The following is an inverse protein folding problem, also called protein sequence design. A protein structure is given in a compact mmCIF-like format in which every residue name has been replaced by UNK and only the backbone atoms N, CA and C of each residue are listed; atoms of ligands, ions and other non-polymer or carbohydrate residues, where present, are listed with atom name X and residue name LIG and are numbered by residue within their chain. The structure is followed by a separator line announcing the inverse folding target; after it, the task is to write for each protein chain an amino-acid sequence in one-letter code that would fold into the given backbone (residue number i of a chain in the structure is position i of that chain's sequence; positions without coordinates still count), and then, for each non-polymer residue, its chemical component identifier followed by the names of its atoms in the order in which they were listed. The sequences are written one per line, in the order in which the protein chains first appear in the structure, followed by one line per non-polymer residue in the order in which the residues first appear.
data_IF_712296403438
#
_entry.id   IF_712296403438
#
_cell.length_a   1.000
_cell.length_b   1.000
_cell.length_c   1.000
_cell.angle_alpha   90.00
_cell.angle_beta   90.00
_cell.angle_gamma   90.00
#
_symmetry.space_group_name_H-M   'P 1'
#
loop_
_entity.id
_entity.type
_entity.pdbx_description
1 polymer ?
#
# COMPACT_ATOMS: atom_id res chain seq x y z
N UNK A 1 8.24 7.77 -11.28
CA UNK A 1 7.27 8.49 -11.55
C UNK A 1 7.74 9.62 -12.18
N UNK A 2 7.98 10.06 -13.07
CA UNK A 2 9.05 11.03 -13.59
C UNK A 2 8.11 12.24 -13.82
N UNK A 3 8.84 13.71 -13.76
CA UNK A 3 8.04 15.01 -13.43
C UNK A 3 6.95 15.50 -14.60
N UNK A 4 6.99 14.99 -15.97
CA UNK A 4 5.91 14.86 -16.19
C UNK A 4 4.64 14.02 -15.84
N UNK A 5 4.56 12.90 -15.66
CA UNK A 5 3.58 12.24 -15.66
C UNK A 5 3.05 12.75 -13.91
N UNK A 6 3.92 12.78 -12.83
CA UNK A 6 3.87 13.68 -12.13
C UNK A 6 2.46 14.94 -12.30
N UNK A 7 2.92 16.08 -13.13
CA UNK A 7 2.62 16.98 -13.60
C UNK A 7 1.21 16.47 -14.09
N UNK A 8 0.97 15.67 -15.08
CA UNK A 8 -0.08 15.46 -15.73
C UNK A 8 -1.28 15.08 -14.44
N UNK A 9 -0.69 13.90 -13.58
CA UNK A 9 -1.85 13.57 -12.81
C UNK A 9 -2.41 14.56 -11.82
N UNK A 10 -1.35 15.34 -11.35
CA UNK A 10 -1.63 16.52 -9.97
C UNK A 10 -2.99 17.16 -11.03
N UNK A 11 -2.88 17.54 -12.42
CA UNK A 11 -3.89 18.30 -13.04
C UNK A 11 -5.02 17.51 -13.18
N UNK A 12 -4.71 16.34 -13.61
CA UNK A 12 -5.96 15.64 -13.73
C UNK A 12 -7.28 15.71 -12.75
N UNK A 13 -6.15 15.27 -11.33
CA UNK A 13 -6.61 15.42 -10.31
C UNK A 13 -7.67 16.47 -10.26
N UNK A 14 -6.99 17.59 -9.85
CA UNK A 14 -7.17 19.01 -10.00
C UNK A 14 -8.51 19.79 -11.01
N UNK A 15 -8.92 18.93 -12.17
CA UNK A 15 -9.33 18.99 -13.11
C UNK A 15 -10.73 18.50 -12.66
N UNK A 16 -10.84 17.23 -12.02
CA UNK A 16 -12.31 16.65 -11.21
C UNK A 16 -12.79 17.63 -10.00
N UNK A 17 -11.90 18.42 -9.38
CA UNK A 17 -12.69 19.57 -8.15
C UNK A 17 -12.94 20.79 -9.14
N UNK A 18 -12.35 21.32 -10.37
CA UNK A 18 -12.83 22.49 -10.76
C UNK A 18 -14.14 22.06 -11.90
N UNK A 19 -14.28 20.58 -12.37
CA UNK A 19 -15.67 20.39 -12.93
C UNK A 19 -16.46 19.86 -11.62
N UNK A 20 -16.24 19.78 -10.92
CA UNK A 20 -17.35 19.71 -9.84
C UNK A 20 -17.82 20.78 -9.08
N UNK A 21 -17.23 22.25 -9.11
CA UNK A 21 -17.43 23.81 -9.09
C UNK A 21 -18.32 24.15 -9.98
N UNK A 22 -18.44 23.57 -11.60
CA UNK A 22 -18.92 24.43 -12.82
C UNK A 22 -17.95 25.23 -13.19
N UNK A 23 -16.95 25.59 -12.62
CA UNK A 23 -16.36 26.90 -13.45
C UNK A 23 -15.25 26.31 -14.53
N UNK A 24 -15.51 27.45 -15.58
CA UNK A 24 -14.29 27.09 -16.54
C UNK A 24 -12.90 26.82 -16.59
N UNK A 25 -12.20 25.97 -17.10
CA UNK A 25 -10.59 26.06 -16.84
C UNK A 25 -10.38 26.43 -18.22
N UNK A 26 -8.92 26.71 -18.02
CA UNK A 26 -7.76 26.90 -18.83
C UNK A 26 -7.49 25.19 -19.77
N UNK A 27 -6.61 25.11 -20.66
CA UNK A 27 -6.59 24.06 -21.54
C UNK A 27 -5.48 23.25 -20.84
N UNK A 28 -5.93 22.19 -20.91
CA UNK A 28 -5.14 20.99 -19.79
C UNK A 28 -3.91 21.21 -19.86
N UNK A 29 -2.85 20.97 -21.53
CA UNK A 29 -1.86 21.52 -21.71
C UNK A 29 -1.23 22.71 -20.57
N UNK A 30 -1.76 23.83 -20.45
CA UNK A 30 -1.36 25.17 -20.19
C UNK A 30 -1.53 25.04 -18.68
N UNK A 31 -2.31 24.20 -17.76
CA UNK A 31 -1.87 23.90 -16.88
C UNK A 31 -1.00 23.12 -16.00
N UNK A 32 -0.88 22.19 -16.94
CA UNK A 32 0.55 21.43 -16.99
C UNK A 32 1.57 22.13 -17.33
N UNK A 33 1.70 22.64 -18.16
CA UNK A 33 3.38 24.01 -18.32
C UNK A 33 3.15 24.58 -17.17
N UNK A 34 1.55 25.36 -16.20
CA UNK A 34 1.79 26.40 -15.35
C UNK A 34 2.86 25.50 -13.86
N UNK A 35 2.58 24.53 -14.26
CA UNK A 35 3.05 23.40 -12.75
C UNK A 35 4.36 23.15 -13.18
N UNK A 36 4.74 22.97 -14.49
CA UNK A 36 6.24 22.31 -13.92
C UNK A 36 6.53 24.34 -13.98
N UNK A 37 6.59 25.16 -14.38
CA UNK A 37 6.74 26.30 -14.35
C UNK A 37 7.60 26.87 -12.86
N UNK A 38 6.11 26.42 -12.28
CA UNK A 38 6.47 26.34 -10.63
C UNK A 38 7.35 25.61 -9.97
N UNK A 39 7.42 24.45 -10.59
CA UNK A 39 8.38 22.96 -9.98
C UNK A 39 9.63 23.77 -10.25
N UNK A 40 10.27 24.49 -11.50
CA UNK A 40 11.31 24.61 -11.91
C UNK A 40 11.87 25.96 -10.91
N UNK A 41 10.54 26.84 -10.72
CA UNK A 41 11.15 28.20 -10.24
C UNK A 41 11.27 27.76 -8.65
N UNK A 42 10.83 26.85 -8.24
CA UNK A 42 10.77 26.31 -7.02
C UNK A 42 12.83 25.76 -6.46
N UNK A 43 12.79 24.38 -7.44
CA UNK A 43 14.12 24.26 -7.75
C UNK A 43 15.29 25.30 -7.97
N UNK A 44 14.89 26.63 -8.76
CA UNK A 44 15.98 27.00 -8.57
C UNK A 44 15.79 28.14 -7.37
N UNK A 45 15.12 28.22 -6.95
CA UNK A 45 15.23 29.01 -5.40
C UNK A 45 15.66 28.53 -4.42
N UNK A 46 15.48 27.05 -4.52
CA UNK A 46 15.94 25.76 -3.56
C UNK A 46 17.88 25.69 -3.68
N UNK A 47 18.13 26.08 -5.16
CA UNK A 47 19.87 25.68 -5.33
C UNK A 47 20.10 27.31 -4.94
N UNK A 48 19.61 28.35 -4.51
CA UNK A 48 20.02 29.26 -4.27
C UNK A 48 19.69 29.97 -2.70
N UNK A 49 19.18 28.88 -1.50
CA UNK A 49 18.93 28.81 -0.41
C UNK A 49 19.76 29.80 0.55
N UNK A 50 21.43 29.28 -0.18
CA UNK A 50 22.07 29.97 1.03
C UNK A 50 22.77 31.25 0.42
N UNK A 51 22.21 31.93 0.05
CA UNK A 51 22.65 33.09 -0.67
C UNK A 51 21.42 34.58 0.54
N UNK A 52 21.59 34.94 0.97
CA UNK A 52 21.04 35.73 1.72
C UNK A 52 21.08 37.42 1.52
N UNK A 53 20.95 37.56 0.11
CA UNK A 53 21.08 38.39 -0.83
C UNK A 53 19.29 39.15 -0.83
N UNK A 54 19.26 40.20 -0.67
CA UNK A 54 17.78 41.22 -0.77
C UNK A 54 16.66 40.49 -1.87
N UNK A 55 17.27 40.41 -3.16
CA UNK A 55 16.94 39.91 -4.24
C UNK A 55 16.70 38.53 -4.22
N UNK A 56 17.33 37.69 -3.36
CA UNK A 56 16.76 36.53 -3.18
C UNK A 56 15.37 36.27 -2.31
N UNK A 57 15.79 37.15 -0.55
CA UNK A 57 14.36 37.33 -0.01
C UNK A 57 13.63 37.21 -0.92
N UNK A 58 13.56 38.39 -1.74
CA UNK A 58 12.23 38.94 -2.40
C UNK A 58 11.47 38.01 -3.21
N UNK A 59 12.46 37.05 -3.96
CA UNK A 59 11.85 36.27 -4.67
C UNK A 59 11.15 35.21 -4.24
N UNK A 60 11.13 35.00 -3.11
CA UNK A 60 11.29 33.80 -2.07
C UNK A 60 9.80 34.22 -1.01
N UNK A 61 9.68 35.70 -0.96
CA UNK A 61 8.56 36.18 -0.53
C UNK A 61 7.44 36.19 -1.74
N UNK A 62 8.00 36.75 -3.06
CA UNK A 62 7.03 36.36 -4.45
C UNK A 62 6.23 35.17 -4.41
N UNK A 63 7.39 33.77 -4.08
CA UNK A 63 6.70 32.94 -4.46
C UNK A 63 6.12 32.04 -3.25
N UNK A 64 6.43 32.42 -2.35
CA UNK A 64 5.31 32.13 -0.89
C UNK A 64 4.14 32.64 -1.22
N UNK A 65 4.03 34.33 -1.23
CA UNK A 65 2.74 34.46 -1.77
C UNK A 65 1.86 33.98 -3.11
N UNK A 66 2.45 33.54 -3.82
CA UNK A 66 2.08 33.05 -5.43
C UNK A 66 1.60 31.39 -5.11
N UNK A 67 1.94 30.82 -3.58
CA UNK A 67 1.73 29.50 -3.62
C UNK A 67 0.26 29.38 -3.30
N UNK A 68 -0.56 30.34 -2.66
CA UNK A 68 -2.04 30.75 -2.66
C UNK A 68 -2.84 30.68 -3.72
N UNK A 69 -2.38 30.94 -4.93
CA UNK A 69 -2.13 30.83 -6.23
C UNK A 69 -2.42 30.25 -7.01
N UNK A 70 -1.56 28.77 -6.38
CA UNK A 70 -1.09 27.55 -7.30
C UNK A 70 -1.95 26.74 -8.12
N UNK A 71 -3.16 26.53 -7.84
CA UNK A 71 -4.24 25.78 -8.46
C UNK A 71 -5.19 26.63 -8.79
N UNK A 72 -4.96 28.33 -9.26
CA UNK A 72 -6.22 28.87 -10.33
C UNK A 72 -5.57 28.20 -11.27
N UNK A 73 -6.85 27.64 -12.27
CA UNK A 73 -6.36 27.10 -12.86
C UNK A 73 -7.87 27.44 -13.70
N UNK A 74 -8.63 29.11 -13.51
CA UNK A 74 -9.66 29.45 -14.08
C UNK A 74 -9.57 29.78 -15.81
N UNK A 75 -10.71 29.64 -16.58
CA UNK A 75 -10.07 30.14 -17.84
C UNK A 75 -10.60 32.15 -16.95
N UNK A 76 -9.32 32.08 -19.03
CA UNK A 76 -9.58 33.95 -18.29
C UNK A 76 -10.71 34.80 -18.29
N UNK A 77 -11.61 34.12 -18.85
CA UNK A 77 -12.88 35.16 -19.10
C UNK A 77 -14.04 33.66 -18.10
N UNK A 78 -13.48 33.38 -17.36
CA UNK A 78 -14.55 32.13 -16.45
C UNK A 78 -15.87 33.65 -15.87
N UNK A 79 -15.83 34.52 -15.39
CA UNK A 79 -16.38 35.93 -14.59
C UNK A 79 -17.51 35.85 -16.07
N UNK A 80 -17.23 35.96 -17.37
CA UNK A 80 -18.16 35.82 -18.26
C UNK A 80 -19.10 35.00 -18.74
N UNK A 81 -18.52 33.73 -19.06
CA UNK A 81 -18.58 32.48 -19.04
C UNK A 81 -19.57 31.51 -17.80
N UNK A 82 -19.40 31.95 -16.45
CA UNK A 82 -20.19 31.38 -15.64
C UNK A 82 -21.25 32.50 -15.73
N UNK A 83 -22.72 31.56 -15.88
CA UNK A 83 -23.99 32.16 -15.68
C UNK A 83 -25.03 32.35 -14.86
N UNK A 84 -24.61 31.65 -13.58
CA UNK A 84 -24.80 31.90 -11.88
C UNK A 84 -24.01 32.68 -11.77
N UNK A 85 -24.45 33.88 -10.62
CA UNK A 85 -24.09 34.35 -9.55
C UNK A 85 -23.37 34.18 -8.41
N UNK A 86 -23.95 33.37 -7.89
CA UNK A 86 -22.95 32.43 -7.20
C UNK A 86 -22.37 31.87 -7.30
N UNK A 87 -22.01 30.61 -8.36
CA UNK A 87 -20.79 30.70 -9.06
C UNK A 87 -19.74 31.74 -9.56
N UNK A 88 -19.82 32.69 -9.30
CA UNK A 88 -19.04 33.78 -10.11
C UNK A 88 -18.53 34.36 -8.19
N UNK A 89 -19.21 34.70 -7.20
CA UNK A 89 -18.99 35.05 -5.97
C UNK A 89 -17.91 33.85 -5.32
N UNK A 90 -18.46 32.69 -5.39
CA UNK A 90 -17.32 31.43 -5.35
C UNK A 90 -16.06 31.71 -5.64
N UNK A 91 -16.07 31.94 -7.10
CA UNK A 91 -14.71 32.55 -8.20
C UNK A 91 -13.89 33.23 -7.47
N UNK A 92 -14.97 34.40 -7.05
CA UNK A 92 -14.23 35.81 -6.46
C UNK A 92 -13.68 35.28 -4.77
N UNK A 93 -14.09 34.63 -4.04
CA UNK A 93 -13.73 34.54 -2.55
C UNK A 93 -12.81 33.02 -3.02
N UNK A 94 -12.77 32.08 -3.94
CA UNK A 94 -11.57 31.82 -3.67
C UNK A 94 -10.15 32.22 -4.09
N UNK A 95 -10.20 33.25 -4.64
CA UNK A 95 -9.28 34.40 -5.09
C UNK A 95 -9.00 35.10 -3.91
N UNK A 96 -9.61 35.73 -2.72
CA UNK A 96 -9.20 36.39 -1.69
C UNK A 96 -7.78 35.57 -0.85
N UNK A 97 -7.33 36.27 -0.26
CA UNK A 97 -6.61 35.66 1.34
C UNK A 97 -7.15 34.86 1.96
N UNK A 98 -7.04 34.37 2.42
CA UNK A 98 -7.80 33.29 3.74
C UNK A 98 -8.88 31.96 2.87
N UNK A 99 -9.24 32.45 1.68
CA UNK A 99 -10.13 31.68 1.26
C UNK A 99 -11.31 31.39 1.83
N UNK A 100 -12.55 32.46 2.13
CA UNK A 100 -13.68 32.85 2.67
C UNK A 100 -14.38 31.35 2.73
N UNK A 101 -14.49 30.13 1.66
CA UNK A 101 -15.23 29.25 2.28
C UNK A 101 -14.89 28.21 1.02
N UNK A 102 -15.43 26.73 1.27
CA UNK A 102 -15.03 25.01 0.36
C UNK A 102 -16.43 24.53 0.17
N UNK A 103 -16.35 23.61 -1.41
CA UNK A 103 -17.51 22.99 -0.98
C UNK A 103 -17.40 21.73 -0.31
N UNK A 104 -18.51 21.48 -0.09
CA UNK A 104 -18.48 20.36 1.19
C UNK A 104 -19.66 19.44 0.47
N UNK A 105 -20.45 19.84 -0.66
CA UNK A 105 -21.22 18.57 -1.55
C UNK A 105 -21.61 18.73 -2.73
N UNK A 106 -22.05 17.77 -3.30
CA UNK A 106 -22.62 18.57 -4.40
C UNK A 106 -24.37 18.79 -4.69
N UNK A 107 -24.33 19.85 -5.35
CA UNK A 107 -25.88 19.89 -5.32
C UNK A 107 -26.91 19.18 -6.32
N UNK A 108 -27.73 18.44 -5.54
CA UNK A 108 -28.38 17.44 -6.14
C UNK A 108 -29.57 17.71 -7.34
N UNK A 109 -30.10 19.17 -7.10
CA UNK A 109 -30.81 19.83 -7.88
C UNK A 109 -30.57 20.15 -9.14
N UNK A 110 -29.61 20.80 -9.20
CA UNK A 110 -28.67 21.86 -10.45
C UNK A 110 -28.27 20.31 -10.69
N UNK A 111 -27.20 19.41 -10.58
CA UNK A 111 -27.13 18.24 -10.87
C UNK A 111 -28.14 17.80 -12.10
N UNK A 112 -29.17 17.41 -11.43
CA UNK A 112 -30.28 16.92 -11.77
C UNK A 112 -30.74 17.40 -12.89
N UNK A 113 -31.40 18.64 -12.70
CA UNK A 113 -31.97 19.94 -14.01
C UNK A 113 -30.33 19.78 -15.08
N UNK A 114 -29.42 19.58 -15.35
CA UNK A 114 -28.12 19.62 -16.07
C UNK A 114 -27.82 18.74 -16.72
N UNK A 115 -28.47 16.74 -15.83
CA UNK A 115 -28.65 15.58 -16.62
C UNK A 115 -29.83 15.80 -17.76
N UNK A 116 -30.89 16.48 -16.69
CA UNK A 116 -32.02 16.53 -17.70
C UNK A 116 -31.47 17.32 -19.16
N UNK A 117 -31.07 18.77 -19.08
CA UNK A 117 -30.53 19.49 -20.16
C UNK A 117 -29.61 18.57 -20.98
N UNK A 118 -28.68 17.88 -20.58
CA UNK A 118 -28.00 16.98 -21.48
C UNK A 118 -28.31 16.17 -22.37
N UNK A 119 -29.47 15.33 -21.50
CA UNK A 119 -30.25 13.98 -22.29
C UNK A 119 -31.17 14.72 -23.47
N UNK A 120 -31.29 15.72 -23.10
CA UNK A 120 -32.92 16.63 -24.43
C UNK A 120 -31.66 17.01 -25.41
N UNK A 121 -30.19 17.85 -25.29
CA UNK A 121 -29.23 17.76 -25.83
C UNK A 121 -29.01 16.78 -27.06
N UNK A 122 -28.32 15.70 -26.06
CA UNK A 122 -28.59 14.61 -26.61
C UNK A 122 -29.27 13.66 -27.89
N UNK A 123 -30.43 13.66 -27.31
CA UNK A 123 -31.88 13.23 -27.92
C UNK A 123 -31.48 14.75 -29.64
N UNK A 124 -31.49 15.56 -29.24
CA UNK A 124 -31.63 16.88 -30.25
C UNK A 124 -30.62 16.35 -31.11
N UNK A 125 -29.10 15.96 -30.79
CA UNK A 125 -27.60 15.82 -31.85
C UNK A 125 -28.68 14.62 -32.65
N UNK A 126 -28.75 13.50 -31.82
CA UNK A 126 -28.91 12.42 -32.32
C UNK A 126 -30.17 12.48 -33.33
N UNK A 127 -31.60 13.07 -33.30
CA UNK A 127 -32.10 13.45 -34.41
C UNK A 127 -31.73 13.84 -35.24
N UNK A 128 -30.45 15.05 -35.13
CA UNK A 128 -30.26 15.89 -36.42
C UNK A 128 -29.39 14.62 -37.33
N UNK A 129 -28.45 14.18 -36.65
CA UNK A 129 -27.80 13.02 -37.46
C UNK A 129 -28.37 11.78 -37.61
N UNK A 130 -29.37 11.81 -37.45
CA UNK A 130 -30.70 10.12 -38.11
C UNK A 130 -31.20 11.29 -39.47
N UNK A 131 -31.70 13.03 -39.21
CA UNK A 131 -32.20 13.22 -40.61
C UNK A 131 -30.77 13.89 -41.39
N UNK A 132 -29.43 13.74 -41.34
CA UNK A 132 -28.80 14.01 -42.36
C UNK A 132 -28.12 12.61 -42.88
N UNK A 133 -28.36 11.41 -41.97
CA UNK A 133 -28.32 9.87 -42.39
C UNK A 133 -29.21 9.74 -43.37
N UNK A 134 -29.96 9.99 -42.92
CA UNK A 134 -31.18 9.71 -43.67
C UNK A 134 -31.22 10.84 -45.48
N UNK A 135 -31.07 11.89 -45.24
CA UNK A 135 -30.70 12.64 -46.34
C UNK A 135 -29.65 12.21 -46.98
N UNK A 136 -28.72 11.54 -47.02
CA UNK A 136 -27.50 11.19 -47.66
C UNK A 136 -28.04 9.83 -47.96
N UNK A 137 -28.80 8.63 -47.40
CA UNK A 137 -29.51 7.56 -48.23
C UNK A 137 -30.63 7.96 -49.08
N UNK A 138 -31.35 9.09 -48.92
CA UNK A 138 -32.40 9.47 -50.09
C UNK A 138 -31.34 10.45 -51.74
N UNK A 139 -30.05 10.79 -51.37
CA UNK A 139 -29.04 10.73 -52.59
C UNK A 139 -28.29 10.11 -52.95
N UNK A 140 -27.80 8.84 -52.16
CA UNK A 140 -27.78 7.89 -53.09
C UNK A 140 -28.48 6.52 -53.25
N UNK A 141 -30.00 7.22 -53.32
CA UNK A 141 -31.01 6.22 -54.33
C UNK A 141 -31.17 6.95 -55.59
N UNK A 142 -30.73 8.32 -55.61
CA UNK A 142 -30.79 8.68 -56.41
C UNK A 142 -29.81 8.97 -57.98
N UNK A 143 -28.65 8.39 -57.77
CA UNK A 143 -27.56 8.13 -58.69
C UNK A 143 -27.03 6.63 -59.14
N UNK A 144 -28.22 5.87 -58.36
CA UNK A 144 -28.03 4.51 -59.52
C UNK A 144 -28.52 4.26 -61.10
N UNK A 145 -28.79 5.61 -62.09
CA UNK A 145 -29.10 5.76 -62.98
C UNK A 145 -28.42 6.44 -63.79
N UNK A 146 -26.76 5.35 -64.07
CA UNK A 146 -26.02 5.83 -64.79
C UNK A 146 -24.60 5.68 -64.98
N UNK A 147 -24.50 4.46 -66.39
CA UNK A 147 -23.13 4.35 -66.42
C UNK A 147 -22.59 2.85 -66.27
N UNK A 148 -21.83 2.54 -67.04
CA UNK A 148 -21.29 0.98 -67.01
C UNK A 148 -19.51 0.62 -67.31
N UNK A 149 -19.04 0.31 -66.69
CA UNK A 149 -17.42 -0.23 -66.86
C UNK A 149 -16.32 -0.27 -66.02
N UNK A 150 -16.07 -1.03 -66.64
CA UNK A 150 -14.14 -1.54 -66.43
C UNK A 150 -13.23 -1.48 -65.15
N UNK A 151 -13.21 -3.05 -64.95
CA UNK A 151 -11.55 -2.86 -64.24
C UNK A 151 -10.27 -2.39 -64.50
N UNK A 152 -9.16 -2.72 -64.00
CA UNK A 152 -7.88 -3.00 -64.32
C UNK A 152 -7.12 -2.36 -62.52
N UNK A 153 -6.80 -3.29 -62.18
CA UNK A 153 -5.78 -3.87 -61.56
C UNK A 153 -4.10 -3.05 -60.58
N UNK A 154 -3.86 -3.75 -60.19
CA UNK A 154 -2.69 -5.16 -59.96
C UNK A 154 -2.20 -5.40 -58.84
N UNK A 155 -2.10 -6.40 -58.39
CA UNK A 155 -0.86 -7.54 -57.68
C UNK A 155 -0.28 -6.86 -56.08
N UNK A 156 0.64 -7.32 -55.65
CA UNK A 156 1.40 -8.67 -55.56
C UNK A 156 1.30 -9.52 -54.13
N UNK A 157 0.55 -10.15 -53.51
CA UNK A 157 1.34 -11.51 -53.79
C UNK A 157 2.75 -12.23 -52.05
N UNK A 158 2.26 -13.47 -51.71
CA UNK A 158 2.67 -13.45 -50.51
C UNK A 158 4.06 -14.71 -51.08
N UNK A 159 4.68 -15.32 -49.97
CA UNK A 159 5.53 -16.56 -49.82
C UNK A 159 6.62 -16.96 -49.86
N UNK A 160 7.30 -17.16 -49.28
CA UNK A 160 8.33 -19.19 -49.30
C UNK A 160 8.52 -18.82 -47.53
N UNK A 161 8.72 -19.65 -47.29
CA UNK A 161 9.26 -20.98 -46.76
C UNK A 161 11.15 -21.25 -46.99
N UNK A 162 11.65 -21.93 -46.04
CA UNK A 162 11.67 -22.56 -44.84
C UNK A 162 12.73 -23.28 -44.06
N UNK A 163 13.29 -23.54 -42.74
CA UNK A 163 12.87 -25.14 -42.48
C UNK A 163 13.18 -25.65 -41.09
N UNK A 164 13.51 -26.90 -41.08
CA UNK A 164 13.85 -27.61 -39.96
C UNK A 164 14.84 -27.72 -38.73
N UNK A 165 15.02 -27.95 -37.57
CA UNK A 165 14.13 -29.00 -36.87
C UNK A 165 14.62 -29.73 -35.60
N UNK A 166 14.01 -30.42 -34.88
CA UNK A 166 14.06 -31.68 -33.92
C UNK A 166 15.00 -31.54 -32.61
N UNK A 167 14.47 -32.36 -31.88
CA UNK A 167 15.32 -33.34 -31.01
C UNK A 167 15.77 -32.58 -29.68
N UNK A 168 14.94 -32.67 -28.44
CA UNK A 168 15.44 -32.94 -27.26
C UNK A 168 16.81 -33.31 -26.43
N UNK A 169 17.27 -33.07 -25.22
CA UNK A 169 17.56 -34.05 -24.62
C UNK A 169 17.30 -33.53 -23.05
N UNK A 170 17.52 -34.50 -21.80
CA UNK A 170 17.21 -34.29 -20.54
C UNK A 170 18.12 -34.63 -19.32
N UNK A 171 18.75 -34.21 -18.65
CA UNK A 171 19.55 -34.56 -17.42
C UNK A 171 18.98 -34.04 -16.12
N UNK A 172 19.09 -34.84 -15.24
CA UNK A 172 19.00 -34.84 -13.68
C UNK A 172 20.56 -33.91 -13.08
N UNK A 173 20.75 -33.72 -12.03
CA UNK A 173 21.96 -33.48 -11.23
C UNK A 173 21.40 -34.25 -9.38
N UNK A 174 22.40 -34.65 -8.86
CA UNK A 174 22.28 -35.37 -8.05
C UNK A 174 22.79 -34.92 -6.60
N UNK A 175 22.15 -35.10 -5.35
CA UNK A 175 23.09 -34.92 -4.11
C UNK A 175 23.80 -35.79 -3.52
N UNK A 176 25.00 -35.25 -3.76
CA UNK A 176 26.35 -35.64 -3.42
C UNK A 176 26.99 -35.62 -1.71
N UNK A 177 26.23 -36.81 -0.44
CA UNK A 177 27.07 -36.67 0.58
C UNK A 177 28.41 -37.43 0.56
N UNK A 178 29.14 -35.95 1.16
CA UNK A 178 30.60 -36.32 1.94
C UNK A 178 30.39 -36.89 3.31
N UNK A 179 30.76 -37.85 3.18
CA UNK A 179 31.38 -38.73 4.81
C UNK A 179 32.89 -38.50 5.24
N UNK A 180 33.32 -38.12 6.15
CA UNK A 180 33.91 -37.95 6.52
C UNK A 180 34.36 -38.90 7.88
N UNK A 181 35.39 -39.89 7.23
CA UNK A 181 35.72 -40.91 8.82
C UNK A 181 37.25 -40.22 9.30
N UNK A 182 36.74 -40.10 10.65
CA UNK A 182 37.87 -39.60 11.65
C UNK A 182 37.60 -41.16 12.45
N UNK A 183 38.98 -41.80 12.71
CA UNK A 183 39.40 -42.69 13.73
C UNK A 183 38.81 -42.62 15.05
N UNK A 184 38.10 -43.61 15.46
CA UNK A 184 37.73 -43.37 17.13
C UNK A 184 38.30 -44.39 17.84
N UNK A 185 39.06 -44.34 18.57
CA UNK A 185 39.03 -45.50 19.29
C UNK A 185 38.86 -45.80 20.58
N UNK A 186 38.12 -46.89 21.07
CA UNK A 186 37.04 -47.48 21.85
C UNK A 186 37.14 -46.85 23.48
N UNK A 187 36.87 -45.72 23.88
CA UNK A 187 37.39 -45.40 25.52
C UNK A 187 35.62 -46.18 26.10
N UNK A 188 35.84 -47.17 26.82
CA UNK A 188 34.74 -47.67 27.75
C UNK A 188 33.85 -47.30 28.65
N UNK A 189 33.00 -46.28 28.30
CA UNK A 189 32.22 -45.67 29.87
C UNK A 189 30.56 -45.14 29.09
N UNK A 190 29.95 -46.05 29.19
CA UNK A 190 28.70 -46.23 28.71
C UNK A 190 27.84 -44.99 29.51
N UNK A 191 27.56 -43.92 28.73
CA UNK A 191 27.47 -42.69 29.72
C UNK A 191 25.70 -42.72 29.68
N UNK A 192 25.33 -43.10 31.39
CA UNK A 192 24.04 -43.00 31.47
C UNK A 192 23.27 -41.88 31.32
N UNK A 193 22.45 -41.41 30.07
CA UNK A 193 21.60 -40.78 29.41
C UNK A 193 20.52 -40.28 30.39
N UNK A 194 20.19 -39.24 31.32
CA UNK A 194 19.43 -38.87 31.96
C UNK A 194 17.76 -39.37 31.38
N UNK A 195 16.91 -39.67 32.28
CA UNK A 195 15.74 -40.38 32.06
C UNK A 195 14.58 -39.40 32.43
N UNK A 196 14.62 -38.55 33.39
CA UNK A 196 13.53 -37.53 33.97
C UNK A 196 13.46 -36.19 32.95
N UNK A 197 12.27 -36.22 32.00
CA UNK A 197 12.31 -34.92 31.58
C UNK A 197 11.94 -33.66 32.76
N UNK A 198 13.13 -32.53 33.18
CA UNK A 198 13.08 -31.85 33.81
C UNK A 198 12.30 -30.61 33.25
N UNK A 199 11.78 -30.33 32.17
CA UNK A 199 11.74 -29.02 31.06
C UNK A 199 9.72 -29.44 31.36
N UNK A 200 8.96 -28.98 31.41
CA UNK A 200 7.81 -28.87 31.97
C UNK A 200 7.08 -27.06 31.11
N UNK A 201 5.73 -27.30 30.93
CA UNK A 201 5.25 -26.26 29.92
C UNK A 201 5.32 -25.17 30.82
N UNK A 202 5.69 -25.21 32.18
CA UNK A 202 4.98 -23.59 33.31
C UNK A 202 6.93 -23.38 33.19
N UNK A 203 8.01 -24.26 33.31
CA UNK A 203 9.23 -23.88 33.44
C UNK A 203 9.63 -23.68 31.82
N UNK A 204 9.33 -23.80 30.90
CA UNK A 204 9.74 -23.38 29.34
C UNK A 204 8.94 -21.80 29.23
N UNK A 205 8.08 -21.81 29.66
CA UNK A 205 7.03 -19.99 30.00
C UNK A 205 7.71 -19.30 30.61
N UNK A 206 8.34 -19.94 32.06
CA UNK A 206 8.97 -19.06 32.20
C UNK A 206 10.59 -18.36 31.77
N UNK A 207 11.46 -19.62 31.13
CA UNK A 207 12.49 -19.57 30.38
C UNK A 207 12.20 -18.17 29.42
N UNK A 208 11.09 -18.77 28.93
CA UNK A 208 10.46 -17.72 27.36
C UNK A 208 10.68 -16.50 28.11
N UNK A 209 9.80 -15.79 28.88
CA UNK A 209 9.65 -14.56 29.85
C UNK A 209 10.67 -14.39 30.04
N UNK A 210 12.11 -14.57 31.02
CA UNK A 210 12.67 -14.30 31.22
C UNK A 210 14.19 -14.56 30.39
N UNK A 211 13.61 -14.52 28.54
CA UNK A 211 14.57 -14.31 27.69
C UNK A 211 15.83 -15.56 27.86
N UNK A 212 15.79 -16.75 28.47
CA UNK A 212 16.61 -16.97 28.64
C UNK A 212 17.03 -18.30 27.42
N UNK A 213 18.24 -18.02 27.12
CA UNK A 213 18.92 -18.88 25.78
C UNK A 213 19.17 -20.53 26.02
N UNK A 214 18.99 -21.30 25.15
CA UNK A 214 18.68 -22.98 25.77
C UNK A 214 20.43 -23.32 26.14
N UNK A 215 21.50 -22.38 26.25
CA UNK A 215 22.72 -22.78 26.79
C UNK A 215 22.79 -22.14 28.11
N UNK A 216 22.21 -20.76 28.88
CA UNK A 216 21.77 -20.85 30.19
C UNK A 216 20.96 -21.46 30.69
N UNK A 217 19.76 -22.15 29.76
CA UNK A 217 19.14 -23.37 30.61
C UNK A 217 19.94 -24.58 30.92
N UNK A 218 20.76 -24.79 30.15
CA UNK A 218 21.60 -26.03 30.71
C UNK A 218 22.12 -25.58 31.86
N UNK A 219 22.68 -24.52 31.77
CA UNK A 219 24.08 -24.02 33.32
C UNK A 219 22.46 -23.95 34.61
N UNK A 220 22.01 -23.01 34.33
CA UNK A 220 21.12 -22.50 35.50
C UNK A 220 19.92 -23.92 35.81
N UNK A 221 19.82 -24.95 35.05
CA UNK A 221 19.06 -26.63 35.61
C UNK A 221 20.24 -27.51 36.14
N UNK A 222 21.30 -27.40 36.10
CA UNK A 222 22.51 -28.38 36.22
C UNK A 222 22.85 -27.45 37.93
N UNK A 223 23.06 -25.97 37.81
CA UNK A 223 23.07 -25.86 39.15
C UNK A 223 22.27 -25.38 40.09
N UNK A 224 20.58 -25.83 39.58
CA UNK A 224 19.43 -25.56 40.19
C UNK A 224 19.49 -27.24 40.84
N UNK A 225 19.57 -28.35 39.83
CA UNK A 225 19.70 -30.21 40.37
C UNK A 225 20.78 -30.14 41.51
N UNK A 226 22.16 -29.30 41.24
CA UNK A 226 23.29 -29.80 42.10
C UNK A 226 22.82 -29.00 43.71
N UNK A 227 22.74 -28.09 43.76
CA UNK A 227 21.68 -27.49 44.44
C UNK A 227 20.64 -27.53 45.67
N UNK A 228 20.10 -28.41 45.37
CA UNK A 228 19.14 -29.23 45.49
C UNK A 228 19.92 -30.40 46.04
N UNK A 229 20.70 -31.02 46.17
CA UNK A 229 21.82 -32.22 46.27
C UNK A 229 21.24 -33.80 45.37
N UNK A 230 20.49 -33.14 43.99
CA UNK A 230 20.57 -34.35 43.31
C UNK A 230 21.29 -34.44 42.15
N UNK A 231 21.40 -35.99 41.62
CA UNK A 231 22.36 -36.06 40.17
C UNK A 231 21.74 -35.33 39.23
N UNK A 232 22.68 -34.57 38.01
CA UNK A 232 22.38 -34.07 36.93
C UNK A 232 21.91 -35.25 35.73
N UNK A 233 22.97 -36.19 36.05
CA UNK A 233 23.06 -37.63 35.12
C UNK A 233 21.38 -38.29 34.85
N UNK A 234 20.80 -37.95 35.94
CA UNK A 234 19.16 -38.46 36.11
C UNK A 234 18.33 -37.72 35.46
N UNK A 235 18.09 -37.01 34.52
CA UNK A 235 17.60 -35.67 34.23
C UNK A 235 18.19 -35.54 32.69
N UNK A 236 17.41 -34.82 31.78
CA UNK A 236 17.42 -34.82 30.27
C UNK A 236 18.11 -33.07 30.03
N UNK A 237 19.12 -32.85 30.77
CA UNK A 237 19.49 -31.46 31.06
C UNK A 237 20.66 -31.48 29.86
N UNK A 238 19.70 -31.31 28.44
CA UNK A 238 20.76 -30.92 27.53
C UNK A 238 20.16 -30.29 26.50
N UNK A 239 20.92 -29.02 25.92
CA UNK A 239 20.79 -27.66 25.18
C UNK A 239 19.34 -28.30 23.33
N UNK A 240 19.61 -29.62 23.12
CA UNK A 240 18.45 -30.00 22.06
C UNK A 240 17.54 -30.88 22.75
N UNK A 241 17.29 -30.92 23.66
CA UNK A 241 16.40 -31.66 24.18
C UNK A 241 15.69 -30.53 24.78
N UNK A 242 15.99 -29.54 25.56
CA UNK A 242 15.39 -28.22 26.16
C UNK A 242 14.80 -27.24 25.02
N UNK A 243 15.81 -27.12 24.15
CA UNK A 243 14.95 -26.28 22.65
C UNK A 243 13.71 -26.72 21.89
N UNK A 244 13.81 -28.76 21.67
CA UNK A 244 12.79 -29.38 21.58
C UNK A 244 11.35 -29.31 22.25
N UNK A 245 11.45 -29.50 23.56
CA UNK A 245 10.39 -29.20 24.31
C UNK A 245 9.96 -27.53 24.42
N UNK A 246 10.91 -26.36 24.50
CA UNK A 246 10.32 -25.43 24.50
C UNK A 246 10.09 -24.92 23.01
N UNK A 247 10.19 -25.72 21.97
CA UNK A 247 9.31 -25.96 20.73
C UNK A 247 7.72 -26.35 20.79
N UNK A 248 7.67 -27.32 21.02
CA UNK A 248 6.49 -28.52 20.97
C UNK A 248 5.92 -27.52 22.28
N UNK A 249 5.97 -27.19 23.26
CA UNK A 249 4.96 -26.32 24.51
C UNK A 249 4.99 -25.24 23.72
N UNK A 250 5.25 -24.61 22.52
CA UNK A 250 4.66 -23.17 21.98
C UNK A 250 4.00 -23.42 20.91
N UNK A 251 4.69 -24.45 19.93
CA UNK A 251 3.28 -25.35 19.12
C UNK A 251 2.21 -25.39 19.57
N UNK A 252 1.90 -26.29 20.72
CA UNK A 252 1.09 -26.35 21.88
C UNK A 252 -0.08 -25.36 21.87
N UNK A 253 0.98 -23.92 22.39
CA UNK A 253 0.15 -23.15 23.01
C UNK A 253 -0.38 -21.63 21.84
N UNK A 254 0.68 -21.94 20.99
CA UNK A 254 -0.25 -21.64 19.61
C UNK A 254 -2.11 -21.86 18.98
N UNK A 255 -1.81 -23.91 19.06
CA UNK A 255 -2.66 -24.63 19.06
C UNK A 255 -3.86 -24.33 19.85
N UNK A 256 -3.62 -24.05 21.16
CA UNK A 256 -4.51 -23.79 22.62
C UNK A 256 -5.31 -22.10 22.18
N UNK A 257 -4.18 -21.09 22.03
CA UNK A 257 -4.58 -20.43 21.87
C UNK A 257 -5.29 -19.60 20.43
N UNK A 258 -5.35 -20.45 19.35
CA UNK A 258 -5.82 -20.48 18.26
C UNK A 258 -7.88 -20.79 18.55
N UNK A 259 -8.27 -22.08 19.04
CA UNK A 259 -8.79 -23.07 19.84
C UNK A 259 -9.49 -21.97 20.97
N UNK A 260 -8.75 -21.24 21.81
CA UNK A 260 -9.30 -20.42 22.80
C UNK A 260 -10.42 -19.11 21.92
N UNK A 261 -9.67 -19.05 21.00
CA UNK A 261 -10.34 -17.67 20.12
C UNK A 261 -11.00 -17.94 19.34
N UNK A 262 -11.36 -19.58 18.55
CA UNK A 262 -12.39 -19.68 18.04
C UNK A 262 -13.95 -19.67 18.37
N UNK A 263 -13.40 -20.52 19.69
CA UNK A 263 -14.57 -20.71 20.56
C UNK A 263 -15.33 -19.18 20.87
N UNK A 264 -15.06 -17.88 20.59
CA UNK A 264 -15.78 -16.47 21.03
C UNK A 264 -16.38 -16.16 20.30
N UNK A 265 -16.54 -17.24 18.89
CA UNK A 265 -17.93 -16.82 17.45
C UNK A 265 -17.82 -15.32 17.29
N UNK A 266 -16.78 -14.68 17.13
CA UNK A 266 -16.83 -13.15 16.68
C UNK A 266 -17.67 -12.14 15.85
N UNK A 267 -18.32 -11.44 15.95
CA UNK A 267 -19.50 -10.95 14.79
C UNK A 267 -18.98 -10.24 14.24
N UNK A 268 -17.59 -9.46 14.66
CA UNK A 268 -17.08 -7.89 14.60
C UNK A 268 -15.32 -7.93 14.66
N UNK A 269 -14.54 -7.45 13.92
CA UNK A 269 -13.12 -7.78 14.36
C UNK A 269 -12.36 -6.14 13.66
N UNK A 270 -11.30 -5.52 14.22
CA UNK A 270 -10.95 -5.13 13.48
C UNK A 270 -9.43 -5.15 13.59
N UNK A 271 -8.83 -5.01 11.94
CA UNK A 271 -7.31 -5.94 12.17
C UNK A 271 -6.81 -4.57 11.74
N UNK A 272 -5.46 -5.20 12.94
CA UNK A 272 -4.53 -4.09 13.25
C UNK A 272 -2.87 -4.28 12.45
N UNK A 273 -2.59 -3.88 12.19
CA UNK A 273 -0.97 -4.19 11.54
C UNK A 273 -0.08 -3.28 11.35
N UNK A 274 1.62 -3.55 11.69
CA UNK A 274 2.53 -2.67 11.87
C UNK A 274 3.47 -3.08 11.40
N UNK A 275 4.67 -2.71 10.91
CA UNK A 275 6.16 -3.33 9.89
C UNK A 275 7.36 -3.12 10.77
N UNK A 276 7.86 -3.47 11.21
CA UNK A 276 9.05 -4.25 11.66
C UNK A 276 10.18 -5.00 11.16
N UNK A 277 11.38 -4.12 10.78
CA UNK A 277 12.66 -4.70 10.57
C UNK A 277 13.29 -5.65 11.68
N UNK A 278 13.60 -6.88 11.99
CA UNK A 278 13.86 -7.67 12.58
C UNK A 278 14.82 -8.11 12.28
N UNK A 279 16.20 -8.98 12.86
CA UNK A 279 17.12 -9.50 12.46
C UNK A 279 16.65 -11.26 11.58
N UNK A 280 17.39 -11.36 11.06
CA UNK A 280 17.07 -12.76 10.19
C UNK A 280 17.62 -13.83 11.41
N UNK A 281 17.16 -15.06 11.00
CA UNK A 281 17.53 -16.09 11.91
C UNK A 281 19.40 -16.70 12.33
N UNK A 282 19.77 -16.03 10.91
CA UNK A 282 21.46 -16.03 10.80
C UNK A 282 21.95 -14.75 11.38
N UNK A 283 20.71 -13.63 11.48
CA UNK A 283 21.57 -12.18 12.14
C UNK A 283 21.86 -11.58 11.17
N UNK A 284 22.45 -11.93 9.93
CA UNK A 284 23.11 -11.18 8.92
C UNK A 284 22.01 -9.86 8.26
N UNK A 285 21.14 -10.23 7.96
CA UNK A 285 20.16 -9.26 6.85
C UNK A 285 19.14 -9.23 8.33
N UNK A 286 18.04 -7.94 8.05
CA UNK A 286 16.81 -7.06 8.20
C UNK A 286 16.01 -8.09 7.54
N UNK A 287 14.98 -8.60 8.09
CA UNK A 287 14.03 -9.13 7.49
C UNK A 287 12.58 -8.38 7.66
N UNK A 288 11.55 -8.25 7.12
CA UNK A 288 10.28 -7.50 7.46
C UNK A 288 9.14 -8.48 8.03
N UNK A 289 8.74 -8.20 9.16
CA UNK A 289 7.66 -8.50 9.78
C UNK A 289 6.85 -7.83 10.36
N UNK A 290 5.56 -8.83 9.57
CA UNK A 290 4.18 -7.58 9.86
C UNK A 290 3.65 -8.35 11.00
N UNK A 291 3.32 -8.25 12.52
CA UNK A 291 2.51 -8.43 13.16
C UNK A 291 1.26 -7.99 12.66
N UNK A 292 0.14 -8.62 12.93
CA UNK A 292 -1.22 -8.89 12.57
C UNK A 292 -2.02 -9.27 13.67
N UNK A 293 -2.79 -8.17 15.10
CA UNK A 293 -3.18 -8.30 15.42
C UNK A 293 -4.87 -8.44 15.21
N UNK A 294 -5.74 -8.93 16.27
CA UNK A 294 -7.15 -8.43 15.83
C UNK A 294 -7.76 -8.32 17.01
N UNK A 295 -8.41 -6.87 17.04
CA UNK A 295 -9.63 -6.24 18.55
C UNK A 295 -10.56 -6.43 18.13
N UNK A 296 -11.14 -7.22 19.13
CA UNK A 296 -13.20 -7.42 18.82
C UNK A 296 -13.42 -6.72 20.13
N UNK A 297 -14.52 -6.71 20.50
CA UNK A 297 -15.57 -6.62 21.69
C UNK A 297 -14.76 -7.14 22.98
N UNK A 298 -14.51 -8.51 22.56
CA UNK A 298 -13.89 -9.38 23.98
C UNK A 298 -12.65 -9.51 24.36
N UNK A 299 -11.88 -9.49 23.30
CA UNK A 299 -10.52 -9.41 23.42
C UNK A 299 -9.62 -8.60 22.47
N UNK A 300 -8.15 -8.70 22.33
CA UNK A 300 -7.13 -8.24 21.41
C UNK A 300 -6.19 -9.68 20.92
N UNK A 301 -6.15 -10.02 20.12
CA UNK A 301 -5.27 -10.84 20.06
C UNK A 301 -4.63 -11.26 18.73
N UNK A 302 -3.37 -11.18 19.00
CA UNK A 302 -1.90 -11.46 18.17
C UNK A 302 -2.64 -12.75 17.10
N UNK A 303 -3.06 -12.35 16.19
CA UNK A 303 -2.90 -13.81 14.78
C UNK A 303 -1.74 -14.61 14.67
N UNK A 304 -0.64 -13.65 13.93
CA UNK A 304 0.55 -14.10 13.71
C UNK A 304 1.63 -12.95 13.32
N UNK A 305 2.64 -13.94 12.95
CA UNK A 305 4.08 -12.35 12.84
C UNK A 305 4.85 -12.80 11.56
N UNK A 306 3.91 -13.23 10.14
CA UNK A 306 4.97 -13.67 9.07
C UNK A 306 5.67 -12.47 9.07
N UNK A 307 6.60 -13.32 7.95
CA UNK A 307 7.76 -12.85 7.30
C UNK A 307 6.93 -12.48 5.66
N UNK A 308 7.98 -10.91 5.87
CA UNK A 308 7.04 -10.38 4.39
C UNK A 308 8.27 -10.09 3.32
N UNK A 309 8.69 -10.41 2.25
CA UNK A 309 9.71 -9.97 1.11
C UNK A 309 10.10 -8.68 0.69
N UNK A 310 8.81 -8.38 0.73
CA UNK A 310 9.09 -6.27 1.25
C UNK A 310 8.17 -5.81 1.63
N UNK A 311 8.19 -4.63 2.16
CA UNK A 311 7.22 -3.82 3.01
C UNK A 311 6.13 -3.31 1.60
N UNK A 312 6.09 -3.26 0.74
CA UNK A 312 5.11 -3.26 -0.20
C UNK A 312 3.84 -3.73 -0.35
N UNK A 313 2.72 -2.71 -0.49
CA UNK A 313 1.53 -3.00 0.40
C UNK A 313 0.67 -3.70 -0.59
N UNK A 314 1.08 -4.83 -1.51
CA UNK A 314 0.57 -6.10 -2.30
C UNK A 314 0.94 -7.12 -1.14
N UNK A 315 2.07 -7.41 -0.89
CA UNK A 315 2.97 -7.95 0.10
C UNK A 315 1.94 -8.25 1.62
N UNK A 316 1.99 -6.75 1.81
CA UNK A 316 1.14 -6.66 3.35
C UNK A 316 -0.36 -7.07 2.93
N UNK A 317 -1.18 -6.99 2.15
CA UNK A 317 -1.93 -7.23 1.80
C UNK A 317 -2.33 -9.00 1.71
N UNK A 318 -1.67 -9.35 1.28
CA UNK A 318 -1.47 -10.68 1.04
C UNK A 318 -1.13 -11.35 2.42
N UNK A 319 -0.28 -10.93 2.97
CA UNK A 319 0.15 -11.79 4.41
C UNK A 319 -1.33 -11.08 5.26
N UNK A 320 -1.76 -10.44 5.40
CA UNK A 320 -2.85 -9.93 6.34
C UNK A 320 -3.98 -10.69 5.72
N UNK A 321 -4.34 -10.81 4.18
CA UNK A 321 -5.64 -11.27 3.97
C UNK A 321 -5.12 -13.13 3.89
N UNK A 322 -4.48 -14.01 3.90
CA UNK A 322 -3.82 -15.29 4.28
C UNK A 322 -4.08 -15.80 5.53
N UNK A 323 -3.60 -14.32 6.49
CA UNK A 323 -3.63 -14.70 8.02
C UNK A 323 -5.27 -14.92 8.30
N UNK A 324 -6.19 -13.87 7.86
CA UNK A 324 -7.62 -13.78 7.92
C UNK A 324 -8.67 -14.93 7.32
N UNK A 325 -7.90 -15.59 6.27
CA UNK A 325 -8.51 -16.85 6.21
C UNK A 325 -7.85 -17.73 6.56
N UNK A 326 -7.00 -18.39 7.23
CA UNK A 326 -6.44 -18.97 8.68
C UNK A 326 -7.30 -18.96 9.61
N UNK A 327 -7.61 -18.19 10.36
CA UNK A 327 -8.30 -17.71 11.40
C UNK A 327 -9.83 -17.68 11.14
N UNK A 328 -10.68 -18.04 9.81
CA UNK A 328 -11.95 -17.48 9.53
C UNK A 328 -12.46 -16.35 10.11
N UNK A 329 -11.68 -15.12 9.86
CA UNK A 329 -12.15 -14.07 9.73
C UNK A 329 -12.54 -13.33 8.94
N UNK A 330 -12.84 -13.42 7.62
CA UNK A 330 -12.90 -12.97 6.16
C UNK A 330 -14.09 -12.40 6.45
N UNK A 331 -15.21 -12.51 6.47
CA UNK A 331 -16.56 -12.25 7.10
C UNK A 331 -16.65 -10.87 7.89
N UNK A 332 -16.12 -11.34 9.13
CA UNK A 332 -16.23 -10.82 10.68
C UNK A 332 -15.34 -9.61 10.87
N UNK A 333 -14.58 -8.89 10.07
CA UNK A 333 -13.46 -7.99 9.59
C UNK A 333 -14.41 -6.45 9.01
N UNK A 334 -14.79 -5.87 9.92
CA UNK A 334 -15.09 -4.19 9.44
C UNK A 334 -14.53 -3.23 9.72
N UNK A 335 -13.17 -3.28 9.75
CA UNK A 335 -12.37 -2.08 10.27
C UNK A 335 -10.81 -2.34 9.98
N UNK A 336 -9.95 -1.32 9.53
CA UNK A 336 -8.43 -1.80 9.28
C UNK A 336 -7.39 -0.26 9.63
N UNK A 337 -6.78 -0.86 10.65
CA UNK A 337 -5.70 -0.21 11.55
C UNK A 337 -4.70 -0.01 11.19
N UNK A 338 -3.69 0.88 10.65
CA UNK A 338 -2.41 0.93 9.83
C UNK A 338 -1.89 2.23 10.13
N UNK A 339 -0.70 2.56 9.90
CA UNK A 339 0.30 3.25 10.03
C UNK A 339 0.40 4.05 8.49
N UNK A 340 0.17 5.95 8.20
CA UNK A 340 -0.11 6.63 6.96
C UNK A 340 0.75 6.32 5.97
N UNK A 341 2.00 5.04 6.07
CA UNK A 341 2.95 4.89 5.04
C UNK A 341 2.14 4.88 3.46
N UNK A 342 2.91 5.08 2.54
CA UNK A 342 2.63 4.75 0.99
C UNK A 342 2.09 3.32 1.19
N UNK A 343 2.86 2.72 1.53
CA UNK A 343 2.52 1.16 1.58
C UNK A 343 1.28 0.57 1.71
N UNK A 344 0.57 1.23 2.81
CA UNK A 344 -0.72 0.85 3.23
C UNK A 344 -1.83 1.82 2.30
N UNK A 345 -1.42 3.23 2.12
CA UNK A 345 -2.29 4.47 2.16
C UNK A 345 -2.49 4.66 0.23
N UNK A 346 -1.51 3.80 -0.47
CA UNK A 346 -1.22 4.55 -1.73
C UNK A 346 -2.82 3.91 -2.58
N UNK A 347 -3.13 4.47 -3.30
CA UNK A 347 -4.67 4.82 -3.94
C UNK A 347 -5.03 3.50 -4.88
N UNK A 348 -3.61 2.81 -5.23
CA UNK A 348 -3.61 1.92 -6.43
C UNK A 348 -3.20 0.30 -5.82
N UNK A 349 -2.08 0.52 -5.30
CA UNK A 349 -0.90 -0.12 -4.61
C UNK A 349 -1.16 -0.39 -3.31
N UNK A 350 -1.49 0.62 -2.36
CA UNK A 350 -1.42 0.36 -0.71
C UNK A 350 -2.26 -0.77 -0.32
N UNK A 351 -1.78 -1.16 1.03
CA UNK A 351 -2.45 -2.49 1.32
C UNK A 351 -4.14 -2.26 1.74
N UNK A 352 -4.44 -1.20 2.29
CA UNK A 352 -5.85 -1.23 2.37
C UNK A 352 -6.60 -1.49 1.65
N UNK A 353 -5.90 -0.79 0.13
CA UNK A 353 -6.83 -0.73 -0.92
C UNK A 353 -7.00 -2.37 -1.61
N UNK A 354 -5.61 -2.41 -1.54
CA UNK A 354 -5.41 -4.08 -2.12
C UNK A 354 -6.52 -5.17 -1.35
N UNK A 355 -6.36 -4.90 0.16
CA UNK A 355 -7.25 -5.84 1.12
C UNK A 355 -8.72 -5.89 1.01
N UNK A 356 -9.10 -4.40 0.87
CA UNK A 356 -10.57 -4.28 0.83
C UNK A 356 -11.37 -4.61 -0.54
N UNK A 357 -10.34 -4.68 -2.14
CA UNK A 357 -10.28 -5.37 -2.91
C UNK A 357 -10.59 -6.48 -3.09
N UNK A 358 -9.78 -7.49 -2.22
CA UNK A 358 -9.94 -8.64 -1.94
C UNK A 358 -11.44 -9.24 -1.03
N UNK A 359 -11.53 -8.67 -0.02
CA UNK A 359 -13.05 -8.43 1.08
C UNK A 359 -14.08 -8.41 -0.07
N UNK A 360 -14.10 -7.40 -1.21
CA UNK A 360 -15.07 -7.10 -1.59
C UNK A 360 -16.00 -6.25 -1.58
N UNK A 361 -15.84 -5.71 -0.57
CA UNK A 361 -16.38 -4.96 0.43
C UNK A 361 -15.89 -3.99 1.10
N UNK A 362 -17.03 -3.16 1.36
CA UNK A 362 -15.69 -1.75 1.78
C UNK A 362 -15.91 -1.78 3.44
N UNK A 363 -14.66 -1.53 3.51
CA UNK A 363 -14.30 -1.56 4.82
C UNK A 363 -13.32 -0.21 5.92
N UNK A 364 -14.05 -0.05 6.69
CA UNK A 364 -13.38 1.18 7.62
C UNK A 364 -12.19 1.77 7.67
N UNK A 365 -11.43 2.10 7.36
CA UNK A 365 -10.28 3.03 7.70
C UNK A 365 -9.83 3.73 8.57
N UNK A 366 -9.19 3.58 9.27
CA UNK A 366 -9.10 3.81 10.67
C UNK A 366 -7.38 4.23 10.88
N UNK A 367 -6.67 5.10 10.14
CA UNK A 367 -5.56 5.75 10.21
C UNK A 367 -4.90 6.12 11.52
N UNK A 368 -3.39 5.70 11.70
CA UNK A 368 -3.12 5.23 13.24
C UNK A 368 -2.89 7.04 13.47
N UNK A 369 -3.21 6.94 14.54
CA UNK A 369 -3.46 8.39 15.19
C UNK A 369 -2.19 8.87 15.96
N UNK A 370 -1.49 7.29 16.52
CA UNK A 370 -0.26 7.83 17.15
C UNK A 370 0.79 7.99 15.99
N UNK A 371 1.31 7.73 14.77
CA UNK A 371 2.08 7.76 13.94
C UNK A 371 1.44 9.58 12.99
N UNK A 372 0.44 9.66 13.19
CA UNK A 372 -0.04 11.29 12.78
C UNK A 372 0.58 12.56 14.02
N UNK A 373 0.44 12.24 15.33
CA UNK A 373 0.87 12.85 16.38
C UNK A 373 2.08 12.88 16.01
N UNK A 374 2.82 11.85 15.88
CA UNK A 374 4.46 11.52 15.61
C UNK A 374 5.08 12.32 14.67
N UNK A 375 4.46 12.16 13.15
CA UNK A 375 4.32 13.66 12.11
C UNK A 375 4.79 14.71 12.41
N UNK A 376 3.65 15.00 13.46
CA UNK A 376 3.43 16.41 13.55
C UNK A 376 4.42 16.81 14.78
N UNK A 377 4.51 16.48 15.96
CA UNK A 377 5.52 16.57 16.46
C UNK A 377 6.89 16.30 15.92
N UNK A 378 7.54 15.67 15.11
CA UNK A 378 8.66 15.75 14.38
C UNK A 378 8.59 17.27 13.47
N UNK A 379 7.54 17.33 13.04
CA UNK A 379 7.77 18.67 12.45
C UNK A 379 7.76 20.02 13.05
N UNK A 380 7.18 19.64 14.19
CA UNK A 380 7.59 21.03 15.00
C UNK A 380 8.58 21.33 16.14
N UNK A 381 9.08 19.74 16.31
CA UNK A 381 10.98 20.22 16.61
C UNK A 381 11.48 19.99 15.59
N UNK A 382 11.21 20.16 14.05
CA UNK A 382 11.77 20.44 13.59
C UNK A 382 12.28 21.67 13.24
N UNK A 383 10.71 22.46 13.00
CA UNK A 383 10.74 23.59 12.48
C UNK A 383 11.56 24.93 13.96
N UNK A 384 11.46 24.61 15.01
CA UNK A 384 12.17 25.02 16.47
C UNK A 384 13.34 25.08 16.02
N UNK A 385 13.96 24.26 15.77
CA UNK A 385 15.46 24.02 15.21
C UNK A 385 16.13 25.13 14.38
N UNK A 386 14.97 25.10 13.74
CA UNK A 386 15.91 26.54 12.80
C UNK A 386 15.67 27.97 13.16
N UNK A 387 15.51 27.87 14.11
CA UNK A 387 15.03 29.46 15.24
C UNK A 387 16.25 29.57 16.08
N UNK A 388 16.17 28.65 16.83
CA UNK A 388 17.34 28.46 18.14
C UNK A 388 18.79 28.44 17.37
N UNK A 389 19.03 28.99 15.91
CA UNK A 389 20.26 28.81 15.41
C UNK A 389 20.77 30.34 15.06
N UNK A 390 21.00 31.15 15.37
CA UNK A 390 20.74 33.02 15.52
C UNK A 390 21.78 33.25 16.31
#
# INVERSE_FOLDING_TARGET
MNLSDAANLVIDECLIFWKKARIPTKHRSDCVKKLKKLYETWRNLEKSCKRLSDTQKSKEKIFGENMNNLFDIAHANALSLISIDEDKEFLIAQRKPNREGSMIGIDLKLTAAEKRKAERKKKKKQKKQRVEAEMIKYHALDSDISDVGKNISTEQYETHMSDVGIASSSNSDLSMNVSYNILQEPCSSVAMRGRTLIVNRRLAAAMNKCKVSDRDAVYLLNACVESFLLNPMDYVINRSSIRRARQQYREDTAINIQAEFEQLNVDFAVVHWDTKLLPSVTGIEKQGRLPIIVKTLLTEQLLEVPLIPSGSGKEISNAVFNTLEKWDLVDNVQAFVFDTTSSNTDRFNGACTLLEMKLGRNILFLACRHHIFELVFQAAMSSVKLYSSN
#
